data_IF_086300713191
#
_entry.id   IF_086300713191
#
_cell.length_a   1.000
_cell.length_b   1.000
_cell.length_c   1.000
_cell.angle_alpha   90.00
_cell.angle_beta   90.00
_cell.angle_gamma   90.00
#
_symmetry.space_group_name_H-M   'P 1'
#
loop_
_entity.id
_entity.type
_entity.pdbx_description
1 polymer ?
#
# COMPACT_ATOMS: atom_id res chain seq x y z
N UNK A 1 22.48 -30.82 9.06
CA UNK A 1 21.57 -30.67 7.41
C UNK A 1 21.30 -29.00 8.15
N UNK A 2 21.33 -27.92 7.52
CA UNK A 2 20.35 -26.51 7.90
C UNK A 2 19.13 -26.83 7.48
N UNK A 3 17.88 -26.21 8.19
CA UNK A 3 16.70 -26.23 7.92
C UNK A 3 15.92 -25.88 6.04
N UNK A 4 16.78 -25.08 5.66
CA UNK A 4 17.54 -24.49 4.13
C UNK A 4 17.51 -25.57 3.34
N UNK A 5 18.99 -26.02 3.65
CA UNK A 5 19.04 -27.35 2.71
C UNK A 5 17.69 -28.23 2.58
N UNK A 6 17.12 -28.54 3.77
CA UNK A 6 16.20 -29.61 3.60
C UNK A 6 15.42 -29.01 2.78
N UNK A 7 14.59 -27.52 2.50
CA UNK A 7 14.17 -26.90 1.80
C UNK A 7 13.80 -26.44 -0.08
N UNK A 8 15.57 -25.98 0.05
CA UNK A 8 15.97 -25.60 -1.26
C UNK A 8 17.64 -25.88 -1.70
N UNK A 9 18.00 -26.62 -1.19
CA UNK A 9 18.77 -27.63 -1.74
C UNK A 9 19.25 -28.81 -2.52
N UNK A 10 17.80 -29.20 -2.97
CA UNK A 10 17.08 -30.14 -3.63
C UNK A 10 17.17 -29.87 -5.37
N UNK A 11 17.36 -30.45 -6.62
CA UNK A 11 17.21 -30.03 -8.23
C UNK A 11 15.78 -29.71 -7.79
N UNK A 12 15.63 -29.09 -8.76
CA UNK A 12 14.29 -28.19 -8.97
C UNK A 12 13.12 -29.20 -9.54
N UNK A 13 12.19 -28.78 -9.52
CA UNK A 13 10.62 -29.89 -9.56
C UNK A 13 10.84 -30.25 -11.37
N UNK A 14 11.20 -29.41 -12.11
CA UNK A 14 11.17 -30.15 -13.69
C UNK A 14 9.29 -30.20 -14.03
N UNK A 15 9.11 -29.94 -14.78
CA UNK A 15 7.77 -30.66 -15.41
C UNK A 15 7.42 -31.80 -15.32
N UNK A 16 5.95 -32.28 -14.96
CA UNK A 16 5.15 -33.31 -15.14
C UNK A 16 5.52 -34.17 -16.70
N UNK A 17 6.14 -35.17 -16.75
CA UNK A 17 6.46 -36.14 -17.99
C UNK A 17 4.83 -36.17 -19.12
N UNK A 18 3.91 -36.56 -18.26
CA UNK A 18 2.51 -36.57 -18.93
C UNK A 18 1.43 -34.85 -18.94
N UNK A 19 2.44 -33.97 -18.97
CA UNK A 19 1.27 -33.12 -19.13
C UNK A 19 1.84 -31.96 -20.07
N UNK A 20 0.61 -31.68 -20.98
CA UNK A 20 0.80 -31.03 -22.13
C UNK A 20 0.97 -29.53 -21.88
N UNK A 21 1.93 -28.48 -22.63
CA UNK A 21 2.53 -27.54 -22.68
C UNK A 21 1.67 -26.59 -22.41
N UNK A 22 1.38 -25.74 -20.90
CA UNK A 22 0.24 -25.07 -20.85
C UNK A 22 0.62 -23.47 -21.40
N UNK A 23 -0.54 -22.87 -21.82
CA UNK A 23 -0.02 -21.67 -22.34
C UNK A 23 -1.75 -20.01 -21.17
N UNK A 24 -1.11 -19.15 -21.56
CA UNK A 24 -1.84 -18.33 -20.44
C UNK A 24 -1.92 -18.72 -19.34
N UNK A 25 -3.19 -17.95 -18.77
CA UNK A 25 -3.29 -18.57 -17.20
C UNK A 25 -3.36 -19.40 -16.65
N UNK A 26 -3.05 -20.61 -17.40
CA UNK A 26 -2.92 -22.21 -17.07
C UNK A 26 -1.59 -22.55 -17.07
N UNK A 27 -0.45 -21.62 -17.41
CA UNK A 27 0.60 -21.80 -17.62
C UNK A 27 1.30 -21.34 -16.58
N UNK A 28 0.65 -20.23 -15.92
CA UNK A 28 0.90 -18.91 -14.63
C UNK A 28 0.79 -19.96 -13.40
N UNK A 29 -0.24 -20.16 -13.24
CA UNK A 29 -0.84 -21.37 -12.47
C UNK A 29 -0.15 -22.63 -12.03
N UNK A 30 0.28 -23.82 -13.23
CA UNK A 30 1.38 -24.38 -13.04
C UNK A 30 2.67 -23.92 -12.69
N UNK A 31 3.11 -22.88 -12.80
CA UNK A 31 4.56 -22.45 -12.57
C UNK A 31 4.31 -22.23 -11.05
N UNK A 32 3.18 -21.53 -10.87
CA UNK A 32 2.69 -21.31 -9.14
C UNK A 32 2.59 -22.17 -8.20
N UNK A 33 2.14 -23.32 -8.86
CA UNK A 33 2.17 -24.64 -7.94
C UNK A 33 4.06 -25.41 -7.70
N UNK A 34 4.34 -25.52 -9.01
CA UNK A 34 6.14 -25.49 -9.49
C UNK A 34 6.70 -25.25 -8.28
N UNK A 35 7.10 -23.57 -8.34
CA UNK A 35 8.27 -22.78 -8.27
C UNK A 35 7.72 -21.84 -7.30
N UNK A 36 6.34 -21.82 -6.71
CA UNK A 36 6.31 -20.91 -5.43
C UNK A 36 7.35 -20.18 -4.52
N UNK A 37 7.67 -21.50 -3.72
CA UNK A 37 9.11 -21.62 -3.09
C UNK A 37 10.14 -20.61 -3.57
N UNK A 38 10.86 -20.83 -4.74
CA UNK A 38 11.82 -19.64 -5.07
C UNK A 38 11.13 -18.37 -5.61
N UNK A 39 9.93 -18.51 -6.10
CA UNK A 39 9.83 -17.12 -6.57
C UNK A 39 9.58 -16.18 -5.25
N UNK A 40 8.85 -16.76 -4.21
CA UNK A 40 9.15 -16.04 -2.64
C UNK A 40 10.00 -15.79 -2.06
N UNK A 41 10.92 -16.91 -2.22
CA UNK A 41 12.25 -16.47 -1.63
C UNK A 41 13.52 -15.70 -2.57
N UNK A 42 13.27 -15.69 -3.51
CA UNK A 42 14.13 -14.54 -4.82
C UNK A 42 13.02 -12.94 -4.09
N UNK A 43 11.92 -13.06 -3.77
CA UNK A 43 11.09 -11.48 -3.65
C UNK A 43 11.75 -11.41 -2.33
N UNK A 44 11.85 -12.33 -1.42
CA UNK A 44 12.60 -11.41 -0.16
C UNK A 44 13.75 -11.22 -0.07
N UNK A 45 14.58 -11.77 -0.77
CA UNK A 45 15.82 -10.84 -1.33
C UNK A 45 16.39 -9.74 -1.97
N UNK A 46 14.91 -9.75 -2.89
CA UNK A 46 15.17 -8.58 -4.05
C UNK A 46 14.37 -7.66 -2.75
N UNK A 47 13.50 -7.59 -1.88
CA UNK A 47 12.97 -6.11 -1.26
C UNK A 47 14.27 -6.26 -0.46
N UNK A 48 14.68 -6.63 0.42
CA UNK A 48 16.21 -6.58 0.85
C UNK A 48 17.08 -5.60 0.34
N UNK A 49 17.33 -5.82 -1.10
CA UNK A 49 18.32 -4.96 -2.02
C UNK A 49 17.50 -3.51 -2.15
N UNK A 50 16.18 -3.79 -2.35
CA UNK A 50 15.32 -2.13 -2.78
C UNK A 50 15.48 -1.51 -1.62
N UNK A 51 15.06 -2.66 -0.70
CA UNK A 51 15.36 -1.41 0.52
C UNK A 51 15.64 -0.29 0.46
N UNK A 52 17.38 -0.18 0.51
CA UNK A 52 18.39 0.96 0.94
C UNK A 52 17.90 1.79 -0.40
N UNK A 53 17.32 2.10 -1.41
CA UNK A 53 16.73 2.94 -2.65
C UNK A 53 15.73 3.20 -2.38
N UNK A 54 14.93 2.36 -1.89
CA UNK A 54 13.12 2.43 -1.69
C UNK A 54 13.40 4.11 -0.42
N UNK A 55 13.94 3.62 1.02
CA UNK A 55 14.16 4.42 1.70
C UNK A 55 14.70 5.49 1.54
N UNK A 56 16.16 5.65 0.78
CA UNK A 56 16.63 6.86 0.32
C UNK A 56 16.05 7.16 -0.53
N UNK A 57 15.44 7.16 -1.87
CA UNK A 57 14.44 7.59 -2.74
C UNK A 57 13.31 8.83 -1.96
N UNK A 58 12.72 7.84 -1.36
CA UNK A 58 11.38 8.66 -0.21
C UNK A 58 11.71 9.41 0.56
N UNK A 59 12.72 8.74 1.11
CA UNK A 59 13.67 10.41 2.11
C UNK A 59 13.79 11.60 1.57
N UNK A 60 14.22 11.31 0.14
CA UNK A 60 14.92 12.42 -0.27
C UNK A 60 13.15 13.39 -1.15
N UNK A 61 12.01 12.47 -1.93
CA UNK A 61 11.08 13.05 -2.01
C UNK A 61 10.58 13.65 -0.72
N UNK A 62 10.30 13.44 0.33
CA UNK A 62 9.68 13.73 1.19
C UNK A 62 10.33 14.93 2.13
N UNK A 63 11.56 14.94 1.94
CA UNK A 63 12.75 16.24 2.42
C UNK A 63 12.88 17.35 1.00
N UNK A 64 11.74 17.23 0.18
CA UNK A 64 12.00 17.50 -1.26
C UNK A 64 13.23 18.59 -1.82
N UNK A 65 14.53 17.20 -1.28
CA UNK A 65 15.82 17.14 -1.89
C UNK A 65 16.42 16.17 -3.18
N UNK A 66 16.08 17.24 -3.99
CA UNK A 66 16.35 16.50 -4.94
C UNK A 66 18.10 15.76 -5.72
N UNK A 67 19.20 16.40 -5.04
CA UNK A 67 20.55 15.95 -4.81
C UNK A 67 20.45 14.62 -3.95
N UNK A 68 19.89 14.24 -2.54
CA UNK A 68 19.71 13.55 -1.76
C UNK A 68 18.83 12.08 -2.71
N UNK A 69 17.85 12.45 -3.37
CA UNK A 69 17.01 11.77 -4.03
C UNK A 69 18.24 11.15 -4.91
N UNK A 70 18.84 12.30 -6.33
CA UNK A 70 19.52 11.25 -6.97
C UNK A 70 20.44 10.28 -6.09
N UNK A 71 20.96 10.88 -5.46
CA UNK A 71 22.38 9.96 -4.89
C UNK A 71 21.79 8.41 -4.11
N UNK A 72 20.60 8.53 -3.11
CA UNK A 72 20.14 7.87 -2.91
C UNK A 72 19.59 6.68 -4.27
N UNK A 73 19.28 6.99 -5.08
CA UNK A 73 18.62 6.24 -6.50
C UNK A 73 19.86 5.39 -6.96
N UNK A 74 21.20 6.46 -7.28
CA UNK A 74 22.05 5.67 -7.58
C UNK A 74 23.09 4.81 -6.64
N UNK A 75 23.04 4.84 -5.52
CA UNK A 75 24.11 3.98 -4.77
C UNK A 75 22.64 2.82 -4.27
N UNK A 76 21.61 3.38 -3.98
CA UNK A 76 20.64 2.10 -3.66
C UNK A 76 20.34 1.05 -4.66
N UNK A 77 19.85 2.03 -6.16
CA UNK A 77 19.89 1.73 -7.25
C UNK A 77 21.03 0.60 -7.95
N UNK A 78 22.30 0.51 -7.61
CA UNK A 78 23.34 -0.30 -8.10
C UNK A 78 22.87 -1.66 -7.27
N UNK A 79 22.28 -1.83 -5.92
CA UNK A 79 21.73 -3.29 -5.14
C UNK A 79 20.83 -3.41 -5.61
N UNK A 80 19.85 -2.50 -5.77
CA UNK A 80 17.95 -3.09 -6.56
C UNK A 80 18.61 -3.69 -7.94
N UNK A 81 19.50 -2.84 -8.92
CA UNK A 81 20.05 -3.94 -10.00
C UNK A 81 20.03 -5.22 -10.05
N UNK A 82 21.07 -6.03 -8.76
CA UNK A 82 21.13 -7.02 -8.96
C UNK A 82 19.51 -7.51 -8.34
N UNK A 83 18.77 -7.04 -7.43
CA UNK A 83 17.65 -7.24 -7.51
C UNK A 83 16.60 -7.74 -8.02
N UNK A 84 16.88 -7.32 -9.28
CA UNK A 84 16.13 -7.22 -10.63
C UNK A 84 16.33 -8.24 -11.40
N UNK A 85 17.78 -8.25 -11.94
CA UNK A 85 18.61 -9.34 -12.47
C UNK A 85 17.84 -10.60 -11.92
N UNK A 86 18.27 -11.21 -10.55
CA UNK A 86 17.88 -12.12 -10.19
C UNK A 86 16.35 -12.39 -10.14
N UNK A 87 15.80 -11.73 -10.14
CA UNK A 87 13.81 -11.88 -9.77
C UNK A 87 13.72 -12.37 -11.45
N UNK A 88 13.94 -11.44 -12.41
CA UNK A 88 13.49 -11.34 -13.85
C UNK A 88 14.52 -13.22 -14.29
N UNK A 89 15.43 -13.31 -13.39
CA UNK A 89 16.30 -14.83 -14.12
C UNK A 89 15.56 -15.95 -13.65
N UNK A 90 15.29 -15.83 -12.24
CA UNK A 90 14.02 -16.76 -11.70
C UNK A 90 13.29 -16.86 -12.65
N UNK A 91 11.92 -15.69 -12.88
CA UNK A 91 10.93 -15.68 -13.79
C UNK A 91 11.08 -16.13 -15.14
N UNK A 92 12.18 -16.35 -15.54
CA UNK A 92 12.71 -16.51 -17.10
C UNK A 92 12.88 -18.31 -17.10
N UNK A 93 13.86 -18.52 -16.16
CA UNK A 93 14.08 -19.78 -15.18
C UNK A 93 13.12 -20.74 -15.37
N UNK A 94 11.83 -20.40 -14.78
CA UNK A 94 10.68 -21.00 -14.40
C UNK A 94 9.78 -20.96 -15.77
N UNK A 95 10.35 -20.27 -16.45
CA UNK A 95 9.20 -20.25 -18.01
C UNK A 95 10.23 -20.92 -18.60
N UNK A 96 11.19 -21.20 -18.98
CA UNK A 96 12.35 -22.25 -19.36
C UNK A 96 12.19 -23.85 -18.76
N UNK A 97 11.35 -24.23 -17.79
CA UNK A 97 11.39 -25.32 -16.77
C UNK A 97 12.14 -25.64 -16.05
N UNK A 98 13.85 -25.08 -15.65
CA UNK A 98 14.96 -25.20 -15.55
C UNK A 98 14.81 -25.93 -14.11
N UNK A 99 15.35 -27.28 -14.34
CA UNK A 99 15.36 -27.73 -12.69
C UNK A 99 16.35 -27.84 -11.87
N UNK A 100 17.32 -26.77 -12.33
CA UNK A 100 18.42 -26.35 -11.41
C UNK A 100 18.43 -26.23 -10.50
N UNK A 101 19.00 -26.40 -8.90
CA UNK A 101 18.86 -25.61 -7.27
C UNK A 101 19.24 -24.37 -7.49
N UNK A 102 17.92 -23.73 -7.01
CA UNK A 102 17.74 -22.46 -6.99
C UNK A 102 19.12 -21.38 -6.44
N UNK A 103 19.58 -22.02 -5.30
CA UNK A 103 20.55 -21.12 -4.55
C UNK A 103 21.72 -20.87 -5.36
N UNK A 104 22.51 -22.79 -5.73
CA UNK A 104 24.03 -22.14 -6.33
C UNK A 104 23.67 -21.33 -7.59
N UNK A 105 22.12 -21.54 -8.61
CA UNK A 105 22.04 -20.89 -10.17
C UNK A 105 22.41 -19.33 -9.69
N UNK A 106 21.36 -18.78 -8.64
CA UNK A 106 21.56 -17.67 -8.41
C UNK A 106 22.58 -16.72 -8.09
N UNK A 107 23.57 -17.86 -7.42
CA UNK A 107 24.98 -17.08 -7.46
C UNK A 107 25.72 -16.95 -8.43
N UNK A 108 25.78 -18.12 -9.42
CA UNK A 108 26.00 -18.36 -10.85
C UNK A 108 25.58 -17.10 -11.71
N UNK A 109 24.52 -16.76 -11.88
CA UNK A 109 23.64 -15.78 -12.77
C UNK A 109 24.29 -14.08 -12.09
N UNK A 110 24.54 -13.95 -10.61
CA UNK A 110 25.10 -13.00 -10.15
C UNK A 110 26.61 -13.00 -10.30
N UNK A 111 27.49 -13.75 -10.42
CA UNK A 111 28.91 -13.66 -10.68
C UNK A 111 28.89 -13.50 -11.98
N UNK A 112 28.22 -14.09 -13.02
CA UNK A 112 27.99 -14.15 -14.58
C UNK A 112 27.98 -12.35 -14.89
N UNK A 113 27.03 -11.88 -14.18
CA UNK A 113 25.93 -10.38 -14.72
C UNK A 113 26.20 -9.18 -13.78
N UNK A 114 26.85 -9.76 -12.35
CA UNK A 114 26.64 -8.37 -11.92
C UNK A 114 27.42 -7.04 -12.27
N UNK A 115 28.23 -7.16 -13.30
CA UNK A 115 28.88 -6.14 -13.90
C UNK A 115 28.26 -5.43 -14.81
N UNK A 116 26.77 -5.53 -15.44
CA UNK A 116 25.77 -5.43 -16.29
C UNK A 116 24.74 -4.97 -15.21
N UNK A 117 24.35 -5.67 -14.19
CA UNK A 117 23.53 -5.85 -13.34
C UNK A 117 23.45 -3.69 -12.96
N UNK A 118 24.75 -3.45 -11.75
CA UNK A 118 24.98 -2.53 -11.20
C UNK A 118 24.55 -1.36 -11.88
N UNK A 119 25.07 -1.16 -12.88
CA UNK A 119 24.54 0.13 -13.69
C UNK A 119 23.47 0.41 -13.92
N UNK A 120 22.60 -0.81 -14.94
CA UNK A 120 21.25 -0.90 -15.36
C UNK A 120 20.73 -0.91 -13.80
N UNK A 121 20.78 -1.23 -12.94
CA UNK A 121 19.71 -0.59 -11.54
C UNK A 121 19.95 0.36 -11.14
N UNK A 122 21.42 0.96 -11.27
CA UNK A 122 21.67 2.48 -11.37
C UNK A 122 20.67 3.31 -11.57
N UNK A 123 20.72 2.97 -13.04
CA UNK A 123 20.13 4.47 -13.99
C UNK A 123 18.83 4.52 -13.91
N UNK A 124 18.53 3.31 -13.81
CA UNK A 124 16.93 2.75 -13.59
C UNK A 124 16.21 3.43 -12.19
N UNK A 125 17.05 3.05 -11.31
CA UNK A 125 16.40 3.63 -9.97
C UNK A 125 16.72 4.96 -9.32
N UNK A 126 17.61 5.55 -10.47
CA UNK A 126 17.81 7.32 -10.36
C UNK A 126 16.66 7.78 -11.23
N UNK A 127 16.81 7.80 -12.46
CA UNK A 127 15.50 7.70 -13.33
C UNK A 127 14.33 8.12 -12.35
N UNK A 128 14.08 6.57 -12.10
CA UNK A 128 12.83 6.67 -11.49
C UNK A 128 12.52 7.26 -10.42
N UNK A 129 13.73 7.55 -9.68
CA UNK A 129 13.63 8.41 -8.14
C UNK A 129 13.60 9.75 -8.62
N UNK A 130 13.83 10.25 -9.49
CA UNK A 130 14.16 11.32 -10.24
C UNK A 130 12.32 11.77 -10.70
N UNK A 131 12.29 10.89 -11.97
CA UNK A 131 10.82 11.82 -12.11
C UNK A 131 9.56 11.52 -10.61
N UNK A 132 9.74 10.47 -10.17
CA UNK A 132 8.68 10.58 -8.82
C UNK A 132 8.98 12.19 -7.82
N UNK A 133 9.90 12.15 -7.45
CA UNK A 133 10.54 13.57 -7.27
C UNK A 133 9.66 15.01 -8.07
N UNK A 134 9.94 14.64 -9.27
CA UNK A 134 9.71 16.01 -10.07
C UNK A 134 7.67 15.88 -9.75
N UNK A 135 7.08 14.76 -10.18
CA UNK A 135 5.55 14.39 -9.78
C UNK A 135 5.54 14.93 -8.30
N UNK A 136 6.22 14.66 -7.19
CA UNK A 136 5.93 15.44 -5.96
C UNK A 136 6.51 16.71 -5.75
N UNK A 137 7.25 17.12 -6.41
CA UNK A 137 6.80 18.49 -6.64
C UNK A 137 6.18 19.44 -6.94
N UNK A 138 5.90 18.58 -8.21
CA UNK A 138 4.34 19.35 -8.80
C UNK A 138 3.10 19.06 -8.30
N UNK A 139 2.65 18.28 -7.44
CA UNK A 139 1.32 18.14 -6.45
C UNK A 139 1.80 19.30 -5.69
N UNK A 140 2.94 19.62 -4.97
CA UNK A 140 3.03 20.61 -3.90
C UNK A 140 2.85 21.86 -4.69
N UNK A 141 3.41 22.10 -5.45
CA UNK A 141 2.82 23.27 -6.37
C UNK A 141 1.55 23.48 -7.08
N UNK A 142 0.98 22.53 -6.81
CA UNK A 142 -0.66 22.46 -7.24
C UNK A 142 -1.56 22.81 -5.99
N UNK A 143 -0.72 22.21 -5.15
CA UNK A 143 -1.40 22.83 -3.25
C UNK A 143 -1.50 24.15 -3.47
N UNK A 144 -0.50 24.81 -3.76
CA UNK A 144 -0.15 26.12 -3.47
C UNK A 144 -1.20 26.99 -4.61
N UNK A 145 -1.87 26.39 -5.48
CA UNK A 145 -2.71 27.21 -5.99
C UNK A 145 -1.85 27.22 -7.41
N UNK A 146 -0.89 27.03 -7.79
CA UNK A 146 -0.41 26.78 -9.25
C UNK A 146 -0.73 25.45 -10.05
N UNK A 147 -1.17 26.14 -11.10
CA UNK A 147 -1.52 24.71 -11.93
C UNK A 147 0.11 24.85 -12.84
N UNK A 148 0.77 23.30 -12.69
CA UNK A 148 1.42 23.39 -14.02
C UNK A 148 0.81 22.86 -14.91
N UNK A 149 0.55 23.57 -16.34
CA UNK A 149 -0.48 23.57 -17.59
C UNK A 149 -0.10 22.02 -18.00
N UNK A 150 -1.52 21.29 -18.00
CA UNK A 150 -1.27 20.10 -18.42
C UNK A 150 -0.99 19.11 -18.98
N UNK A 151 -0.16 19.70 -20.51
CA UNK A 151 0.88 19.36 -21.44
C UNK A 151 1.82 18.68 -20.40
N UNK A 152 2.57 19.54 -19.49
CA UNK A 152 3.50 18.93 -18.32
C UNK A 152 3.52 17.55 -18.20
N UNK A 153 2.03 17.37 -17.30
CA UNK A 153 1.88 16.47 -16.36
C UNK A 153 1.20 14.95 -17.19
N UNK A 154 0.80 15.49 -18.66
CA UNK A 154 1.18 14.22 -19.82
C UNK A 154 2.74 14.51 -20.04
N UNK A 155 3.57 14.98 -20.52
CA UNK A 155 4.89 14.45 -20.75
C UNK A 155 5.08 14.11 -19.52
N UNK A 156 5.12 14.56 -18.45
CA UNK A 156 5.87 14.08 -17.29
C UNK A 156 5.32 12.27 -17.07
N UNK A 157 4.23 12.31 -17.08
CA UNK A 157 3.41 10.48 -17.63
C UNK A 157 3.86 9.56 -18.71
N UNK A 158 3.93 10.50 -19.23
CA UNK A 158 4.38 9.79 -20.96
C UNK A 158 6.31 9.41 -20.41
N UNK A 159 7.00 9.98 -19.94
CA UNK A 159 8.35 9.79 -19.84
C UNK A 159 8.85 8.42 -18.62
N UNK A 160 7.29 8.50 -17.50
CA UNK A 160 7.34 7.40 -16.42
C UNK A 160 6.94 6.20 -17.18
N UNK A 161 6.27 6.23 -18.28
CA UNK A 161 5.77 5.21 -19.27
C UNK A 161 7.22 4.45 -20.28
N UNK A 162 8.02 5.54 -20.74
CA UNK A 162 9.16 5.34 -21.53
C UNK A 162 10.10 4.99 -20.62
N UNK A 163 9.99 5.07 -19.62
CA UNK A 163 11.26 4.48 -18.89
C UNK A 163 11.11 3.00 -18.13
N UNK A 164 9.49 2.79 -17.66
CA UNK A 164 9.25 1.26 -17.34
C UNK A 164 9.33 0.77 -18.52
N UNK A 165 8.94 0.74 -20.15
CA UNK A 165 9.22 0.00 -21.26
C UNK A 165 10.31 0.17 -21.21
N UNK A 166 11.14 0.84 -21.52
CA UNK A 166 13.04 1.19 -21.80
C UNK A 166 13.68 -0.13 -20.40
N UNK A 167 13.40 0.08 -19.24
CA UNK A 167 13.75 -0.10 -18.52
C UNK A 167 13.63 -1.82 -17.81
N UNK A 168 12.59 -2.40 -17.88
CA UNK A 168 11.70 -3.83 -18.20
C UNK A 168 12.03 -4.32 -19.31
N UNK A 169 12.01 -3.85 -20.73
CA UNK A 169 12.89 -4.69 -21.99
C UNK A 169 14.11 -4.79 -21.89
N UNK A 170 15.15 -3.87 -21.04
CA UNK A 170 16.47 -4.06 -20.42
C UNK A 170 16.41 -5.01 -19.44
N UNK A 171 15.89 -5.15 -18.27
CA UNK A 171 16.48 -6.22 -17.30
C UNK A 171 15.94 -7.82 -18.52
N UNK A 172 14.71 -7.66 -19.06
CA UNK A 172 14.39 -9.04 -19.60
C UNK A 172 15.61 -9.01 -20.79
N UNK A 173 16.08 -8.31 -21.65
CA UNK A 173 17.24 -8.41 -22.55
C UNK A 173 18.42 -9.04 -21.63
N UNK A 174 18.79 -8.33 -20.31
CA UNK A 174 20.04 -8.62 -19.76
C UNK A 174 19.81 -10.24 -19.14
N UNK A 175 18.66 -10.60 -18.95
CA UNK A 175 17.90 -11.87 -18.20
C UNK A 175 18.62 -12.91 -19.40
N UNK A 176 18.12 -12.88 -20.28
CA UNK A 176 18.42 -13.90 -21.38
C UNK A 176 19.21 -13.69 -22.21
N UNK A 177 20.41 -12.57 -21.72
CA UNK A 177 21.31 -12.40 -22.80
C UNK A 177 22.83 -13.12 -22.62
N UNK A 178 23.55 -13.67 -23.04
CA UNK A 178 25.03 -14.81 -22.61
C UNK A 178 25.76 -13.71 -22.18
N UNK A 179 26.40 -13.73 -21.18
CA UNK A 179 27.24 -13.13 -20.32
C UNK A 179 28.24 -12.57 -20.88
N UNK A 180 28.69 -12.61 -21.63
CA UNK A 180 29.66 -12.24 -23.03
C UNK A 180 28.97 -10.87 -23.39
N UNK A 181 27.66 -10.88 -23.97
CA UNK A 181 27.23 -9.67 -24.63
C UNK A 181 25.87 -8.58 -23.52
N UNK A 182 26.12 -8.62 -22.21
CA UNK A 182 25.56 -7.71 -21.42
C UNK A 182 26.12 -6.17 -21.11
N UNK A 183 26.33 -5.89 -22.66
CA UNK A 183 27.18 -4.60 -22.49
C UNK A 183 25.98 -3.31 -22.39
N UNK A 184 26.00 -2.37 -21.91
CA UNK A 184 23.76 -1.72 -21.42
C UNK A 184 24.12 -0.77 -22.88
N UNK A 185 24.59 -0.81 -23.98
CA UNK A 185 24.26 -0.87 -25.40
C UNK A 185 23.93 -1.64 -26.21
N UNK A 186 24.51 -2.74 -25.79
CA UNK A 186 23.67 -3.89 -26.32
C UNK A 186 22.06 -4.40 -26.39
N UNK A 187 22.19 -4.22 -24.80
CA UNK A 187 20.85 -4.30 -23.97
C UNK A 187 19.89 -3.16 -24.08
N UNK A 188 20.04 -1.99 -24.66
CA UNK A 188 19.15 -1.06 -25.01
C UNK A 188 18.82 -1.32 -26.84
N UNK A 189 19.60 -1.91 -27.59
CA UNK A 189 19.62 -2.18 -28.84
C UNK A 189 18.66 -3.58 -28.99
N UNK A 190 18.79 -4.61 -27.96
CA UNK A 190 17.98 -5.60 -27.77
C UNK A 190 16.68 -5.02 -27.30
N UNK A 191 16.46 -4.51 -26.72
CA UNK A 191 15.15 -3.29 -25.64
C UNK A 191 14.66 -3.40 -27.14
N UNK A 192 15.30 -2.28 -28.18
CA UNK A 192 14.71 -1.75 -28.97
C UNK A 192 13.91 -2.87 -30.20
N UNK A 193 14.51 -3.59 -30.12
CA UNK A 193 14.57 -4.78 -31.39
C UNK A 193 13.25 -5.27 -30.94
N UNK A 194 13.38 -5.99 -29.23
CA UNK A 194 11.84 -6.50 -29.36
C UNK A 194 10.34 -5.40 -28.47
N UNK A 195 11.16 -4.30 -28.96
CA UNK A 195 10.19 -3.58 -28.98
C UNK A 195 9.33 -2.99 -30.47
N UNK A 196 10.11 -2.74 -31.63
CA UNK A 196 10.20 -3.01 -32.63
C UNK A 196 9.49 -4.61 -33.53
N UNK A 197 10.18 -5.73 -32.91
CA UNK A 197 9.64 -7.02 -33.31
C UNK A 197 8.00 -7.60 -32.95
N UNK A 198 7.57 -6.99 -31.80
CA UNK A 198 6.31 -7.41 -30.94
C UNK A 198 6.21 -6.50 -30.10
N UNK A 199 5.96 -5.17 -30.83
CA UNK A 199 5.52 -4.05 -29.79
C UNK A 199 3.73 -3.66 -29.05
N UNK A 200 3.12 -4.90 -29.10
CA UNK A 200 2.01 -4.95 -28.57
C UNK A 200 2.59 -6.57 -26.63
N UNK A 201 3.39 -7.05 -27.20
CA UNK A 201 3.85 -7.53 -25.99
C UNK A 201 4.58 -6.73 -25.53
N UNK A 202 5.60 -6.13 -26.24
CA UNK A 202 6.81 -5.05 -25.25
C UNK A 202 5.79 -4.28 -24.26
N UNK A 203 4.76 -3.50 -24.97
CA UNK A 203 4.35 -2.65 -23.87
C UNK A 203 3.01 -3.09 -23.24
N UNK A 204 2.78 -4.37 -23.51
CA UNK A 204 1.62 -5.25 -22.37
C UNK A 204 2.58 -5.14 -21.22
N UNK A 205 3.62 -6.06 -21.51
CA UNK A 205 5.06 -6.52 -20.61
C UNK A 205 5.34 -5.70 -19.41
N UNK A 206 5.25 -4.18 -20.09
CA UNK A 206 6.02 -3.55 -19.98
C UNK A 206 4.85 -2.47 -18.86
N UNK A 207 3.35 -2.30 -19.20
CA UNK A 207 2.46 -2.10 -18.93
C UNK A 207 1.80 -2.78 -17.26
N UNK A 208 2.38 -3.88 -17.37
CA UNK A 208 1.99 -4.76 -16.02
C UNK A 208 3.32 -4.59 -14.88
N UNK A 209 4.56 -4.44 -14.98
CA UNK A 209 5.45 -3.99 -14.22
C UNK A 209 5.02 -2.62 -13.87
N UNK A 210 4.74 -1.47 -14.51
CA UNK A 210 4.47 0.10 -14.35
C UNK A 210 3.28 -0.14 -13.15
N UNK A 211 2.16 -0.78 -13.62
CA UNK A 211 1.47 -0.69 -12.80
C UNK A 211 1.41 -1.35 -11.41
N UNK A 212 2.67 -2.68 -11.70
CA UNK A 212 3.29 -3.01 -10.22
C UNK A 212 3.84 -2.64 -9.75
N UNK A 213 4.65 -1.42 -9.72
CA UNK A 213 5.26 -0.49 -9.43
C UNK A 213 4.93 0.86 -9.30
N UNK A 214 3.55 0.64 -9.89
CA UNK A 214 2.99 2.40 -9.45
C UNK A 214 2.53 2.03 -8.08
N UNK A 215 1.90 0.78 -7.99
CA UNK A 215 0.78 0.73 -6.72
C UNK A 215 1.81 0.38 -5.63
N UNK A 216 2.99 0.03 -5.61
CA UNK A 216 4.01 -0.27 -4.67
C UNK A 216 4.10 1.11 -4.22
N UNK A 217 4.08 2.20 -5.13
CA UNK A 217 4.82 3.76 -4.92
C UNK A 217 3.27 4.56 -4.22
N UNK A 218 2.66 4.35 -4.77
CA UNK A 218 1.23 4.94 -4.26
C UNK A 218 0.91 4.19 -2.53
N UNK A 219 1.02 3.22 -2.50
CA UNK A 219 0.61 3.07 -1.22
C UNK A 219 2.00 2.96 -0.31
N UNK A 220 3.12 3.57 -0.36
CA UNK A 220 3.98 3.49 0.42
C UNK A 220 3.83 4.54 1.81
N UNK A 221 3.92 3.68 2.78
CA UNK A 221 4.84 2.70 3.44
C UNK A 221 3.89 1.18 3.21
N UNK A 222 2.45 1.22 3.52
CA UNK A 222 1.56 0.08 3.85
C UNK A 222 2.13 -1.05 2.64
N UNK A 223 2.79 -0.33 1.47
CA UNK A 223 3.11 -1.48 0.48
C UNK A 223 4.02 -2.55 0.78
N UNK A 224 4.81 -1.94 1.93
CA UNK A 224 5.75 -2.26 2.07
C UNK A 224 5.75 -3.96 2.92
N UNK A 225 5.19 -4.36 3.34
CA UNK A 225 4.30 -5.55 4.18
C UNK A 225 3.37 -6.34 2.43
N UNK A 226 2.92 -6.03 2.23
CA UNK A 226 2.57 -6.45 1.00
C UNK A 226 3.46 -7.44 -0.40
N UNK A 227 4.65 -5.97 -0.12
CA UNK A 227 6.02 -6.32 -1.27
C UNK A 227 6.24 -7.77 -0.79
N UNK A 228 6.74 -8.12 0.28
CA UNK A 228 7.48 -8.97 0.67
C UNK A 228 6.63 -10.26 -0.02
N UNK A 229 5.18 -10.08 0.32
CA UNK A 229 4.70 -11.49 -0.34
C UNK A 229 4.38 -11.61 -1.58
N UNK A 230 3.75 -10.53 -2.59
CA UNK A 230 3.74 -10.25 -3.42
C UNK A 230 4.17 -9.55 -4.74
N UNK A 231 5.12 -8.59 -4.42
CA UNK A 231 5.50 -7.30 -4.09
C UNK A 231 6.25 -7.17 -5.98
N UNK A 232 6.97 -8.26 -6.20
CA UNK A 232 7.83 -7.91 -7.20
C UNK A 232 7.92 -9.15 -8.57
N UNK A 233 7.73 -9.96 -7.33
CA UNK A 233 8.04 -11.60 -8.17
C UNK A 233 6.40 -11.37 -9.35
N UNK A 234 5.02 -11.32 -8.38
CA UNK A 234 4.44 -11.47 -9.67
C UNK A 234 3.40 -10.42 -10.78
N UNK A 235 4.21 -9.33 -10.80
CA UNK A 235 4.48 -8.74 -11.87
C UNK A 235 5.33 -8.79 -12.91
N UNK A 236 6.46 -9.19 -12.02
CA UNK A 236 7.61 -9.62 -12.89
C UNK A 236 7.16 -11.37 -13.80
N UNK A 237 6.59 -11.37 -13.13
CA UNK A 237 6.37 -13.39 -13.46
C UNK A 237 5.27 -12.71 -14.73
N UNK A 238 4.26 -12.00 -14.51
CA UNK A 238 2.76 -12.19 -15.75
C UNK A 238 3.81 -11.33 -16.89
N UNK A 239 4.87 -10.46 -16.65
CA UNK A 239 5.48 -9.57 -17.58
C UNK A 239 6.59 -10.86 -18.39
N UNK A 240 7.15 -11.19 -17.18
CA UNK A 240 8.27 -12.12 -18.22
C UNK A 240 7.47 -13.28 -19.12
N UNK A 241 6.07 -13.56 -18.99
CA UNK A 241 5.49 -14.54 -19.17
C UNK A 241 4.87 -13.94 -20.99
N UNK A 242 4.80 -12.70 -21.09
CA UNK A 242 4.15 -11.63 -21.83
C UNK A 242 5.47 -11.33 -22.93
N UNK A 243 6.73 -11.39 -22.69
CA UNK A 243 7.75 -11.47 -23.23
C UNK A 243 9.23 -12.45 -23.43
N UNK A 244 8.41 -13.83 -23.05
CA UNK A 244 8.83 -14.88 -23.12
C UNK A 244 8.74 -14.93 -24.52
N UNK A 245 7.42 -15.43 -25.61
CA UNK A 245 7.78 -16.03 -26.98
C UNK A 245 8.74 -14.70 -27.73
N UNK A 246 8.71 -13.83 -27.36
CA UNK A 246 10.18 -12.77 -28.12
C UNK A 246 11.08 -13.25 -27.22
N UNK A 247 11.81 -13.41 -26.64
CA UNK A 247 12.87 -14.12 -26.00
C UNK A 247 13.29 -15.06 -26.32
N UNK A 248 12.54 -16.37 -26.78
CA UNK A 248 12.64 -17.42 -26.72
C UNK A 248 12.90 -17.32 -28.35
N UNK A 249 12.50 -16.33 -29.26
CA UNK A 249 13.04 -16.10 -30.26
C UNK A 249 14.19 -15.71 -31.13
N UNK A 250 14.53 -14.39 -29.98
CA UNK A 250 15.66 -13.97 -29.97
C UNK A 250 16.81 -14.54 -29.35
N UNK A 251 16.91 -15.42 -28.57
CA UNK A 251 18.09 -15.64 -28.08
C UNK A 251 17.87 -17.61 -28.07
N UNK A 252 17.12 -18.34 -28.40
CA UNK A 252 16.95 -19.60 -29.10
C UNK A 252 16.61 -19.84 -27.72
N UNK A 253 15.71 -19.81 -26.64
CA UNK A 253 16.03 -20.09 -25.22
C UNK A 253 15.12 -21.73 -25.64
N UNK A 254 16.10 -22.43 -24.92
CA UNK A 254 15.52 -24.04 -24.62
C UNK A 254 14.12 -24.12 -23.58
N UNK A 255 13.45 -24.35 -23.79
CA UNK A 255 12.04 -25.15 -23.16
C UNK A 255 12.66 -26.31 -22.49
N UNK A 256 13.25 -26.72 -21.54
CA UNK A 256 13.37 -28.24 -20.87
C UNK A 256 11.72 -28.75 -20.97
N UNK A 257 11.58 -29.76 -21.97
CA UNK A 257 10.46 -30.68 -21.71
C UNK A 257 10.70 -32.14 -21.08
N UNK A 258 9.79 -32.59 -20.85
CA UNK A 258 9.92 -33.97 -20.32
C UNK A 258 9.67 -34.63 -21.06
N UNK A 259 10.80 -35.96 -20.37
CA UNK A 259 10.60 -37.16 -21.55
C UNK A 259 9.56 -37.37 -21.82
N UNK A 260 9.17 -38.03 -23.02
CA UNK A 260 7.97 -38.62 -23.41
C UNK A 260 7.73 -39.86 -22.47
N UNK A 261 5.96 -40.07 -22.24
CA UNK A 261 5.68 -41.51 -21.58
C UNK A 261 6.12 -42.58 -22.74
N UNK A 262 6.56 -42.11 -23.89
CA UNK A 262 7.18 -43.51 -24.39
C UNK A 262 8.19 -43.83 -23.76
N UNK A 263 9.31 -43.24 -22.99
CA UNK A 263 10.13 -43.45 -22.71
C UNK A 263 10.45 -43.85 -21.20
N UNK A 264 9.13 -44.26 -20.20
CA UNK A 264 9.41 -44.33 -19.26
C UNK A 264 9.28 -46.48 -19.10
N UNK A 265 10.07 -47.13 -19.43
CA UNK A 265 10.54 -49.03 -19.26
C UNK A 265 9.31 -49.11 -18.36
N UNK A 266 8.85 -50.33 -18.48
CA UNK A 266 7.77 -50.55 -17.91
C UNK A 266 8.53 -51.07 -16.29
N UNK A 267 7.72 -50.26 -15.53
CA UNK A 267 7.82 -50.62 -14.30
C UNK A 267 6.77 -51.36 -13.05
N UNK A 268 6.94 -52.50 -12.72
CA UNK A 268 6.12 -53.36 -12.14
C UNK A 268 4.51 -53.15 -11.72
N UNK A 269 3.53 -53.71 -12.43
CA UNK A 269 2.13 -53.24 -11.92
C UNK A 269 2.19 -52.87 -11.40
N UNK A 270 1.72 -51.82 -10.43
CA UNK A 270 1.30 -50.85 -9.44
C UNK A 270 -0.04 -51.05 -8.85
N UNK A 271 -0.32 -51.09 -7.81
CA UNK A 271 -1.72 -51.56 -7.55
C UNK A 271 -2.09 -50.03 -7.52
N UNK A 272 -3.53 -50.63 -8.01
CA UNK A 272 -4.55 -49.01 -8.06
C UNK A 272 -4.64 -48.07 -6.56
N UNK A 273 -4.24 -48.78 -5.40
CA UNK A 273 -4.01 -47.55 -4.29
C UNK A 273 -3.16 -47.30 -4.28
N UNK A 274 -1.11 -47.74 -4.92
CA UNK A 274 -0.14 -46.81 -5.17
C UNK A 274 -0.45 -45.92 -6.14
N UNK A 275 -0.97 -46.51 -7.22
CA UNK A 275 -1.28 -45.52 -8.22
C UNK A 275 -1.95 -44.36 -7.85
N UNK A 276 -3.08 -44.00 -7.10
CA UNK A 276 -3.60 -43.27 -6.41
C UNK A 276 -3.06 -42.61 -5.28
N UNK A 277 -1.90 -43.42 -4.52
CA UNK A 277 -1.23 -42.49 -3.70
C UNK A 277 -0.27 -42.06 -4.11
N UNK A 278 0.31 -42.55 -5.51
CA UNK A 278 1.69 -41.65 -6.08
C UNK A 278 0.96 -40.65 -6.80
N UNK A 279 -0.30 -40.52 -7.56
CA UNK A 279 -1.05 -39.57 -7.98
C UNK A 279 -1.02 -37.95 -7.05
N UNK A 280 -1.46 -38.32 -5.70
CA UNK A 280 -1.54 -37.32 -4.45
C UNK A 280 -0.37 -36.85 -4.32
N UNK A 281 0.82 -37.67 -3.83
CA UNK A 281 2.20 -37.23 -3.71
C UNK A 281 2.45 -36.35 -4.89
N UNK A 282 2.26 -36.89 -5.78
CA UNK A 282 2.81 -36.33 -7.34
C UNK A 282 2.07 -34.71 -7.43
N UNK A 283 0.87 -34.73 -7.49
CA UNK A 283 -0.47 -33.13 -7.14
C UNK A 283 0.44 -32.18 -6.31
N UNK A 284 0.14 -33.07 -4.93
CA UNK A 284 1.10 -32.22 -4.00
C UNK A 284 2.41 -31.36 -4.43
N UNK A 285 3.10 -32.58 -4.61
CA UNK A 285 4.79 -32.02 -5.39
C UNK A 285 4.48 -30.85 -6.09
N UNK A 286 3.84 -30.76 -7.43
CA UNK A 286 3.62 -29.73 -8.27
C UNK A 286 2.22 -28.43 -7.96
N UNK A 287 1.85 -29.02 -7.17
CA UNK A 287 0.41 -28.03 -6.37
C UNK A 287 0.63 -27.21 -5.05
N UNK A 288 1.51 -27.44 -4.20
CA UNK A 288 1.24 -27.02 -3.43
C UNK A 288 1.66 -25.73 -2.95
N UNK A 289 2.14 -24.61 -3.63
CA UNK A 289 2.40 -23.69 -4.22
C UNK A 289 1.04 -22.69 -4.51
N UNK A 290 0.41 -23.18 -4.84
CA UNK A 290 -1.39 -23.16 -5.55
C UNK A 290 -2.33 -22.64 -3.63
N UNK A 291 -1.65 -23.72 -3.43
CA UNK A 291 -3.13 -24.21 -1.94
C UNK A 291 -2.07 -22.47 -0.97
N UNK A 292 -0.66 -22.71 -0.86
CA UNK A 292 -0.26 -22.22 0.24
C UNK A 292 -0.77 -20.43 -0.48
N UNK A 293 -0.72 -19.94 -1.68
CA UNK A 293 -1.52 -18.50 -1.41
C UNK A 293 -2.77 -18.55 -1.75
N UNK A 294 -3.43 -19.75 -1.95
CA UNK A 294 -4.74 -19.70 -1.34
C UNK A 294 -5.09 -19.64 -0.04
N UNK A 295 -4.29 -20.11 1.25
CA UNK A 295 -4.71 -20.00 2.10
C UNK A 295 -4.26 -18.59 2.62
N UNK A 296 -3.43 -17.94 2.31
CA UNK A 296 -2.68 -16.47 2.32
C UNK A 296 -4.02 -15.58 2.13
N UNK A 297 -4.47 -15.73 0.42
CA UNK A 297 -5.49 -15.01 0.29
C UNK A 297 -6.37 -14.88 1.37
N UNK A 298 -6.80 -16.11 1.75
CA UNK A 298 -8.17 -16.44 3.06
C UNK A 298 -8.21 -15.56 3.75
N UNK A 299 -6.74 -15.98 4.63
CA UNK A 299 -6.61 -14.94 5.65
C UNK A 299 -6.48 -13.20 5.33
N UNK A 300 -5.97 -12.82 4.94
CA UNK A 300 -5.93 -11.64 3.85
C UNK A 300 -7.54 -11.36 3.72
N UNK A 301 -8.03 -11.83 3.19
CA UNK A 301 -9.52 -11.38 3.42
C UNK A 301 -10.49 -11.34 4.79
N UNK A 302 -10.08 -12.24 5.70
CA UNK A 302 -10.26 -12.67 6.93
C UNK A 302 -10.04 -11.20 7.23
N UNK A 303 -8.92 -10.83 7.43
CA UNK A 303 -8.41 -9.97 7.85
C UNK A 303 -8.87 -8.33 7.61
N UNK A 304 -9.05 -7.65 6.27
CA UNK A 304 -10.03 -7.23 5.92
C UNK A 304 -11.57 -6.89 6.28
N UNK A 305 -11.89 -8.62 6.58
CA UNK A 305 -13.21 -8.51 6.86
C UNK A 305 -13.17 -8.07 8.15
N UNK A 306 -12.31 -8.27 8.59
CA UNK A 306 -12.21 -8.57 10.40
C UNK A 306 -11.73 -6.96 10.60
N UNK A 307 -11.49 -6.22 9.83
CA UNK A 307 -11.18 -4.73 10.24
C UNK A 307 -12.47 -3.66 9.53
N UNK A 308 -12.79 -4.20 8.75
CA UNK A 308 -14.39 -3.92 8.54
C UNK A 308 -15.16 -4.05 8.84
N UNK A 309 -15.45 -5.22 9.96
CA UNK A 309 -16.56 -5.44 10.77
C UNK A 309 -16.42 -5.47 12.11
N UNK A 310 -15.01 -4.95 12.37
CA UNK A 310 -14.51 -3.91 13.88
C UNK A 310 -14.54 -2.77 13.56
N UNK A 311 -15.43 -2.31 12.74
CA UNK A 311 -16.13 -0.69 12.65
C UNK A 311 -16.21 -0.71 14.32
N UNK A 312 -15.65 0.13 15.12
CA UNK A 312 -16.21 0.73 16.57
C UNK A 312 -17.52 1.62 16.08
N UNK A 313 -18.65 0.92 16.65
CA UNK A 313 -19.56 1.52 16.75
C UNK A 313 -20.03 2.25 17.69
N UNK A 314 -20.02 3.50 17.97
CA UNK A 314 -19.94 4.55 18.91
C UNK A 314 -21.34 4.86 19.54
N UNK A 315 -21.60 4.61 20.84
CA UNK A 315 -22.50 4.88 21.57
C UNK A 315 -23.67 5.70 21.52
N UNK A 316 -22.27 7.03 21.56
CA UNK A 316 -22.50 8.18 21.15
C UNK A 316 -22.10 8.99 20.30
N UNK A 317 -22.03 10.08 19.55
CA UNK A 317 -21.09 11.03 18.88
C UNK A 317 -21.67 12.15 19.53
N UNK A 318 -20.22 12.86 19.97
CA UNK A 318 -20.69 14.55 20.51
C UNK A 318 -19.47 15.07 19.03
N UNK A 319 -20.24 16.26 19.06
CA UNK A 319 -19.67 17.21 17.96
C UNK A 319 -18.80 18.42 18.72
N UNK A 320 -17.52 18.83 18.30
CA UNK A 320 -16.78 20.37 18.97
C UNK A 320 -16.43 21.19 18.07
N UNK A 321 -16.63 22.33 18.20
CA UNK A 321 -16.48 22.95 16.94
C UNK A 321 -15.57 24.55 17.94
N UNK A 322 -14.40 24.54 16.81
CA UNK A 322 -13.60 25.18 17.27
C UNK A 322 -12.69 26.01 16.62
N UNK A 323 -12.15 27.53 16.65
CA UNK A 323 -11.23 27.89 15.54
C UNK A 323 -9.87 27.00 15.39
N UNK A 324 -9.71 26.61 16.48
CA UNK A 324 -8.01 25.88 16.15
C UNK A 324 -8.03 24.81 16.66
N UNK A 325 -6.91 23.86 16.06
CA UNK A 325 -6.89 22.65 16.44
C UNK A 325 -6.84 21.88 17.61
N UNK A 326 -7.97 21.34 18.40
CA UNK A 326 -7.84 20.43 19.76
C UNK A 326 -6.49 19.11 19.45
N UNK A 327 -6.06 19.44 20.37
CA UNK A 327 -4.82 18.30 20.47
C UNK A 327 -5.80 16.70 20.63
N UNK A 328 -5.05 15.73 20.30
CA UNK A 328 -5.67 14.58 20.27
C UNK A 328 -6.09 14.10 22.01
N UNK A 329 -4.81 14.64 22.10
CA UNK A 329 -4.91 14.52 23.82
C UNK A 329 -5.78 14.93 25.09
N UNK A 330 -6.50 16.22 24.17
CA UNK A 330 -7.49 16.83 25.21
C UNK A 330 -8.55 16.47 24.29
N UNK A 331 -8.64 15.84 23.57
CA UNK A 331 -9.97 15.45 22.56
C UNK A 331 -10.38 13.74 23.19
N UNK A 332 -9.33 13.01 23.37
CA UNK A 332 -9.13 11.90 24.74
C UNK A 332 -9.87 11.66 25.75
N UNK A 333 -9.06 12.86 26.63
CA UNK A 333 -9.61 13.45 27.96
C UNK A 333 -11.06 13.55 27.88
N UNK A 334 -11.36 14.54 27.13
CA UNK A 334 -13.01 14.62 26.99
C UNK A 334 -13.86 13.41 26.55
N UNK A 335 -13.74 12.52 25.46
CA UNK A 335 -13.86 11.41 25.52
C UNK A 335 -14.24 10.04 26.23
N UNK A 336 -12.88 10.31 27.17
CA UNK A 336 -13.16 9.33 28.56
C UNK A 336 -13.95 10.17 29.62
N UNK A 337 -13.90 11.50 29.69
CA UNK A 337 -15.17 11.80 30.58
C UNK A 337 -16.31 11.80 29.40
N UNK A 338 -17.07 11.98 28.69
CA UNK A 338 -18.06 11.28 28.44
C UNK A 338 -18.55 9.83 28.66
N UNK A 339 -17.55 9.39 28.15
CA UNK A 339 -17.61 7.66 28.37
C UNK A 339 -17.64 7.22 29.78
N UNK A 340 -17.29 8.13 30.66
CA UNK A 340 -17.58 7.78 32.04
C UNK A 340 -18.94 7.86 32.37
N UNK A 341 -19.83 8.85 32.20
CA UNK A 341 -21.29 8.88 31.87
C UNK A 341 -22.02 8.25 31.50
N UNK A 342 -21.83 7.62 29.93
CA UNK A 342 -22.66 6.92 28.98
C UNK A 342 -23.39 5.62 29.47
N UNK A 343 -23.77 5.14 28.82
CA UNK A 343 -24.37 3.43 28.85
C UNK A 343 -23.72 2.86 27.62
N UNK A 344 -23.59 1.47 28.30
CA UNK A 344 -23.28 0.16 26.75
C UNK A 344 -24.69 -0.18 26.15
N UNK A 345 -24.88 0.95 25.14
CA UNK A 345 -26.40 0.68 24.00
C UNK A 345 -25.99 -0.10 22.88
N UNK A 346 -24.74 -0.25 22.87
CA UNK A 346 -24.64 -1.45 21.37
C UNK A 346 -24.38 -3.22 22.11
N UNK A 347 -24.26 -3.29 23.33
CA UNK A 347 -24.28 -4.48 24.03
C UNK A 347 -22.71 -5.01 23.64
N UNK A 348 -21.46 -4.10 23.59
CA UNK A 348 -20.43 -4.85 23.19
C UNK A 348 -19.72 -5.03 24.53
N UNK A 349 -20.11 -4.53 25.79
CA UNK A 349 -19.26 -4.31 26.76
C UNK A 349 -18.73 -3.23 27.33
N UNK A 350 -18.04 -2.36 26.27
CA UNK A 350 -17.27 -1.14 26.49
C UNK A 350 -18.50 0.43 25.90
N UNK A 351 -18.18 1.19 26.87
CA UNK A 351 -18.90 2.54 26.51
C UNK A 351 -18.20 3.49 25.59
N UNK A 352 -18.57 3.19 24.13
CA UNK A 352 -17.90 4.31 23.43
C UNK A 352 -18.31 6.12 23.04
N UNK A 353 -17.72 6.97 22.81
CA UNK A 353 -18.34 7.97 22.81
C UNK A 353 -17.02 8.80 21.23
N UNK A 354 -17.69 8.64 20.66
CA UNK A 354 -16.55 9.79 19.31
C UNK A 354 -17.02 11.17 19.36
N UNK A 355 -15.79 11.41 19.20
CA UNK A 355 -15.77 12.94 19.81
C UNK A 355 -15.48 13.64 18.44
N UNK A 356 -16.20 14.14 17.50
CA UNK A 356 -15.75 14.48 16.03
C UNK A 356 -15.45 16.18 16.53
N UNK A 357 -14.00 16.31 16.19
CA UNK A 357 -13.68 17.83 16.51
C UNK A 357 -13.46 18.36 14.70
N UNK A 358 -14.24 19.19 15.10
CA UNK A 358 -14.42 20.13 13.89
C UNK A 358 -13.52 21.56 13.97
N UNK A 359 -12.05 21.94 13.10
CA UNK A 359 -11.69 22.99 12.95
C UNK A 359 -12.56 24.15 11.82
N UNK A 360 -13.41 24.85 12.63
CA UNK A 360 -14.06 26.16 11.57
C UNK A 360 -14.34 27.60 12.95
N UNK A 361 -14.27 28.33 12.37
CA UNK A 361 -15.02 29.67 12.45
C UNK A 361 -15.49 30.28 11.51
N UNK A 362 -16.30 31.46 11.62
CA UNK A 362 -17.27 32.60 10.85
C UNK A 362 -16.17 33.66 10.42
N UNK A 363 -15.21 33.77 11.51
CA UNK A 363 -13.96 34.48 11.49
C UNK A 363 -13.07 34.31 10.29
N UNK A 364 -12.23 34.15 9.03
CA UNK A 364 -11.62 33.94 8.33
C UNK A 364 -10.62 34.25 8.89
N UNK A 365 -9.95 34.92 9.64
CA UNK A 365 -8.70 35.86 10.18
C UNK A 365 -8.02 34.24 11.40
N UNK A 366 -9.34 33.60 12.05
CA UNK A 366 -8.93 32.89 13.20
C UNK A 366 -8.53 31.18 13.10
N UNK A 367 -8.75 31.31 11.58
CA UNK A 367 -8.24 29.29 10.93
C UNK A 367 -7.64 29.69 9.93
N UNK A 368 -6.58 28.32 9.75
CA UNK A 368 -6.42 28.08 8.24
C UNK A 368 -7.25 27.53 7.40
N UNK A 369 -7.32 28.60 6.20
CA UNK A 369 -8.05 28.12 5.71
C UNK A 369 -8.34 26.79 4.57
N UNK A 370 -7.06 25.78 4.64
CA UNK A 370 -7.19 24.57 4.56
C UNK A 370 -8.32 23.72 5.45
N UNK A 371 -7.64 23.67 6.80
CA UNK A 371 -7.95 23.22 8.14
C UNK A 371 -9.64 23.72 8.18
N UNK A 372 -10.06 24.82 7.68
CA UNK A 372 -11.29 25.08 7.78
C UNK A 372 -12.27 24.14 6.65
N UNK A 373 -11.76 24.47 5.17
CA UNK A 373 -12.52 23.59 4.57
C UNK A 373 -12.50 22.05 4.55
N UNK A 374 -11.60 21.31 5.44
CA UNK A 374 -11.46 20.34 5.26
C UNK A 374 -12.92 19.69 6.57
N UNK A 375 -12.61 20.68 7.49
CA UNK A 375 -13.27 20.69 8.65
C UNK A 375 -15.33 21.32 8.80
N UNK A 376 -15.52 22.10 7.46
CA UNK A 376 -16.65 22.56 7.20
C UNK A 376 -17.24 21.29 6.58
N UNK A 377 -16.32 20.50 5.76
CA UNK A 377 -16.84 19.44 4.53
C UNK A 377 -17.27 18.31 5.66
N UNK A 378 -16.17 18.26 6.24
CA UNK A 378 -17.05 17.00 7.60
C UNK A 378 -17.86 17.31 8.24
N UNK A 379 -17.95 18.35 8.51
CA UNK A 379 -19.45 18.79 9.91
C UNK A 379 -20.33 18.94 9.22
N UNK A 380 -20.53 19.57 7.62
CA UNK A 380 -21.67 19.57 7.16
C UNK A 380 -22.66 18.04 6.92
N UNK A 381 -21.52 16.92 6.52
CA UNK A 381 -21.65 15.65 6.49
C UNK A 381 -22.56 15.09 7.52
N UNK A 382 -21.78 15.29 9.19
CA UNK A 382 -22.43 14.85 9.89
C UNK A 382 -23.66 15.49 10.04
N UNK A 383 -23.92 16.77 9.95
CA UNK A 383 -25.41 17.80 10.16
C UNK A 383 -26.41 17.20 9.51
N UNK A 384 -25.88 16.95 8.47
CA UNK A 384 -26.97 16.25 7.33
C UNK A 384 -27.28 14.83 7.45
N UNK A 385 -26.27 13.97 8.31
CA UNK A 385 -26.68 12.94 8.82
C UNK A 385 -27.41 12.55 10.08
N UNK A 386 -27.33 13.99 10.49
CA UNK A 386 -27.88 14.14 12.29
C UNK A 386 -26.88 12.65 12.88
N UNK A 387 -25.24 12.62 12.38
CA UNK A 387 -24.54 11.42 13.15
C UNK A 387 -24.41 12.10 14.79
N UNK A 388 -24.35 13.96 15.66
CA UNK A 388 -23.64 13.61 16.55
C UNK A 388 -25.51 14.40 17.02
N UNK A 389 -25.34 13.75 18.49
CA UNK A 389 -26.65 15.14 18.64
C UNK A 389 -26.88 15.73 19.55
N UNK A 390 -24.91 15.94 20.57
CA UNK A 390 -24.50 16.95 21.43
C UNK A 390 -23.28 17.73 20.69
N UNK A 391 -23.24 19.72 20.19
CA UNK A 391 -22.43 20.31 19.78
C UNK A 391 -22.06 20.88 20.71
N UNK A 392 -20.74 21.04 20.78
CA UNK A 392 -20.47 22.45 21.63
C UNK A 392 -19.40 23.39 20.73
N UNK A 393 -19.96 23.97 20.63
CA UNK A 393 -20.11 25.60 20.13
C UNK A 393 -18.64 26.88 20.48
N UNK A 394 -18.09 27.18 19.72
CA UNK A 394 -17.00 28.00 20.03
C UNK A 394 -18.04 29.66 19.45
N UNK A 395 -18.68 29.69 18.49
CA UNK A 395 -19.41 30.97 17.88
C UNK A 395 -21.10 30.15 16.78
N UNK A 396 -21.58 30.19 18.30
CA UNK A 396 -23.09 29.72 17.86
C UNK A 396 -23.70 30.62 16.91
N UNK A 397 -23.62 31.88 16.94
CA UNK A 397 -23.98 32.54 16.11
C UNK A 397 -23.54 32.58 14.63
N UNK A 398 -22.45 32.68 14.75
CA UNK A 398 -21.89 32.72 12.80
C UNK A 398 -22.03 30.93 12.67
N UNK A 399 -22.34 30.03 13.73
CA UNK A 399 -22.37 28.74 13.17
C UNK A 399 -23.71 28.66 12.50
N UNK A 400 -24.73 29.78 12.75
CA UNK A 400 -25.98 29.42 12.80
C UNK A 400 -26.43 30.31 11.35
N UNK A 401 -25.73 31.26 11.29
CA UNK A 401 -25.02 32.21 10.01
C UNK A 401 -25.08 31.43 8.31
N UNK A 402 -23.85 30.47 8.89
CA UNK A 402 -23.35 29.67 8.21
C UNK A 402 -24.10 28.14 7.62
N UNK A 403 -24.95 27.81 8.75
CA UNK A 403 -25.39 26.15 8.11
C UNK A 403 -27.21 26.34 9.01
N UNK A 404 -27.59 27.51 9.48
CA UNK A 404 -28.91 27.51 9.80
C UNK A 404 -29.52 25.88 10.69
N UNK A 405 -28.47 25.56 11.25
CA UNK A 405 -28.54 24.21 11.81
C UNK A 405 -29.29 24.03 13.56
N UNK A 406 -29.39 25.07 14.10
CA UNK A 406 -29.25 25.58 15.24
C UNK A 406 -31.22 26.15 15.08
N UNK A 407 -31.55 26.73 14.14
CA UNK A 407 -32.88 27.09 14.00
C UNK A 407 -33.88 26.03 13.90
N UNK A 408 -33.16 24.83 13.13
CA UNK A 408 -33.88 23.68 12.02
C UNK A 408 -33.84 22.89 13.73
N UNK A 409 -33.05 22.42 14.36
CA UNK A 409 -33.33 21.42 15.34
C UNK A 409 -34.05 22.15 16.59
N UNK A 410 -33.58 23.38 16.99
CA UNK A 410 -34.02 24.01 18.57
C UNK A 410 -35.46 25.03 18.14
N UNK A 411 -35.59 25.22 16.94
CA UNK A 411 -36.88 26.43 16.90
C UNK A 411 -36.28 27.88 16.60
N UNK A 412 -37.21 28.81 16.20
CA UNK A 412 -36.72 30.39 16.49
C UNK A 412 -36.66 30.72 17.59
N UNK A 413 -36.19 30.40 18.67
CA UNK A 413 -35.53 30.59 19.99
C UNK A 413 -34.76 29.75 20.55
N UNK A 414 -33.61 29.34 19.47
CA UNK A 414 -32.56 28.36 20.01
C UNK A 414 -31.52 29.23 20.84
N UNK A 415 -31.22 30.20 20.80
CA UNK A 415 -30.45 30.83 21.38
C UNK A 415 -30.74 31.49 22.95
N UNK A 416 -32.15 31.03 23.22
CA UNK A 416 -32.14 30.65 24.68
C UNK A 416 -32.47 29.19 25.12
N UNK A 417 -31.74 28.02 24.52
CA UNK A 417 -31.93 27.00 24.64
C UNK A 417 -30.28 26.57 24.50
N UNK A 418 -29.64 27.47 24.26
CA UNK A 418 -27.96 26.82 24.45
C UNK A 418 -27.55 27.18 25.86
N UNK A 419 -26.90 26.51 26.38
CA UNK A 419 -26.36 25.92 27.83
C UNK A 419 -24.99 26.64 27.18
N UNK A 420 -24.22 26.95 28.70
CA UNK A 420 -23.24 27.63 28.96
C UNK A 420 -22.29 26.42 29.46
N UNK A 421 -21.03 26.30 28.71
CA UNK A 421 -20.58 25.14 29.22
C UNK A 421 -20.02 24.71 30.78
N UNK A 422 -20.12 26.41 31.59
CA UNK A 422 -19.89 26.25 32.83
C UNK A 422 -20.99 25.66 33.27
N UNK A 423 -22.48 25.91 33.27
CA UNK A 423 -23.56 25.61 33.57
C UNK A 423 -23.63 24.04 33.53
N UNK A 424 -23.06 23.22 33.05
CA UNK A 424 -23.12 21.83 33.34
C UNK A 424 -21.60 20.78 34.17
N UNK A 425 -22.18 20.75 35.58
CA UNK A 425 -20.82 20.56 36.42
C UNK A 425 -20.04 19.33 36.27
N UNK A 426 -21.04 18.73 35.53
CA UNK A 426 -19.83 17.21 35.14
C UNK A 426 -19.49 16.87 34.09
N UNK A 427 -19.68 18.41 33.22
CA UNK A 427 -17.84 18.86 32.46
C UNK A 427 -17.06 19.88 32.60
N UNK A 428 -17.78 21.20 33.64
CA UNK A 428 -17.21 22.02 33.67
C UNK A 428 -16.13 21.68 35.39
N UNK A 429 -16.48 20.56 35.83
CA UNK A 429 -15.60 20.05 36.94
C UNK A 429 -14.35 18.72 36.24
N UNK A 430 -14.31 18.69 34.82
CA UNK A 430 -13.61 17.58 34.09
C UNK A 430 -12.15 18.09 34.27
N UNK A 431 -11.20 17.45 34.70
CA UNK A 431 -9.82 17.50 34.03
C UNK A 431 -9.59 16.76 32.66
N UNK A 432 -9.16 18.41 31.82
CA UNK A 432 -9.61 17.77 30.38
C UNK A 432 -8.10 18.68 30.16
N UNK A 433 -6.68 18.68 30.88
CA UNK A 433 -5.63 18.99 30.34
C UNK A 433 -5.27 20.51 30.07
N UNK A 434 -4.20 20.66 29.66
CA UNK A 434 -3.69 21.46 29.05
C UNK A 434 -2.61 21.31 27.91
N UNK A 435 -2.74 22.07 26.50
CA UNK A 435 -1.58 22.14 25.94
C UNK A 435 -1.34 23.47 25.80
N UNK A 436 0.33 22.96 24.53
CA UNK A 436 1.48 24.04 24.59
C UNK A 436 0.88 25.39 23.10
N UNK A 437 0.48 26.10 23.07
CA UNK A 437 0.19 26.75 22.27
C UNK A 437 1.50 27.43 21.57
N UNK A 438 2.51 27.49 21.91
CA UNK A 438 3.76 27.36 21.10
C UNK A 438 4.69 26.65 20.73
N UNK A 439 5.44 26.47 19.72
CA UNK A 439 6.26 25.37 19.22
C UNK A 439 6.99 25.31 20.41
N UNK A 440 7.44 26.58 21.18
CA UNK A 440 8.88 26.31 22.43
C UNK A 440 8.33 25.66 23.35
N UNK A 441 7.11 25.34 23.68
CA UNK A 441 6.38 24.80 25.02
C UNK A 441 6.51 26.17 26.20
N UNK A 442 6.30 27.65 25.95
CA UNK A 442 6.29 28.82 26.55
C UNK A 442 5.00 29.30 26.96
N UNK A 443 4.33 28.78 25.78
CA UNK A 443 2.71 29.35 26.50
C UNK A 443 1.92 28.15 26.52
N UNK A 444 1.13 28.11 27.45
CA UNK A 444 0.32 26.61 27.34
C UNK A 444 -1.30 27.00 27.11
N UNK A 445 -2.29 26.74 27.12
CA UNK A 445 -3.41 26.67 27.51
C UNK A 445 -4.53 25.68 28.27
N UNK A 446 -5.17 26.26 29.01
CA UNK A 446 -6.27 25.23 29.73
C UNK A 446 -7.47 25.48 28.76
N UNK A 447 -7.67 23.53 28.68
CA UNK A 447 -9.13 23.07 27.63
C UNK A 447 -10.10 24.05 28.11
N UNK A 448 -10.76 23.27 29.45
CA UNK A 448 -10.96 24.12 30.52
C UNK A 448 -11.67 25.35 30.48
N UNK A 449 -10.13 26.46 30.39
CA UNK A 449 -10.17 27.91 30.26
C UNK A 449 -11.08 28.32 28.85
N UNK A 450 -9.96 27.57 28.21
CA UNK A 450 -10.99 27.39 26.52
C UNK A 450 -12.80 27.32 26.19
N UNK A 451 -13.12 26.11 26.42
CA UNK A 451 -14.75 26.05 26.88
C UNK A 451 -15.12 26.67 27.55
N UNK A 452 -14.75 27.28 28.75
CA UNK A 452 -15.60 27.98 29.52
C UNK A 452 -16.07 29.48 28.57
N UNK A 453 -15.39 29.65 27.76
CA UNK A 453 -16.25 30.54 27.14
C UNK A 453 -17.48 29.39 25.48
N UNK A 454 -17.05 28.48 25.67
CA UNK A 454 -18.27 27.46 24.72
C UNK A 454 -19.54 27.36 25.09
N UNK A 455 -20.53 27.39 24.03
CA UNK A 455 -21.76 27.31 24.44
C UNK A 455 -22.54 25.32 23.81
N UNK A 456 -23.30 25.07 24.46
CA UNK A 456 -23.82 23.45 23.95
C UNK A 456 -25.20 23.95 23.83
N UNK A 457 -25.53 23.01 22.46
CA UNK A 457 -26.50 22.64 21.81
C UNK A 457 -26.54 21.53 21.71
N UNK A 458 -28.17 20.99 22.16
CA UNK A 458 -28.62 19.32 22.08
C UNK A 458 -29.42 19.69 21.23
N UNK A 459 -29.16 18.91 19.83
CA UNK A 459 -29.81 18.72 18.33
C UNK A 459 -30.87 17.78 18.67
N UNK A 460 -30.15 16.66 19.19
CA UNK A 460 -30.70 15.14 19.11
C UNK A 460 -30.91 14.89 20.73
N UNK A 461 -31.53 14.56 21.59
CA UNK A 461 -31.32 14.12 22.98
C UNK A 461 -31.88 12.54 22.65
N UNK A 462 -31.97 11.57 21.46
CA UNK A 462 -32.43 10.43 21.64
C UNK A 462 -31.41 9.41 22.18
N UNK A 463 -30.62 10.31 22.34
CA UNK A 463 -29.47 9.02 22.47
C UNK A 463 -29.68 8.68 24.27
N UNK A 464 -29.94 9.94 24.96
CA UNK A 464 -30.06 9.60 26.37
C UNK A 464 -28.88 10.34 26.86
N UNK A 465 -27.74 10.32 26.81
CA UNK A 465 -26.37 11.15 26.95
C UNK A 465 -26.34 12.39 27.75
N UNK A 466 -27.32 13.38 27.07
CA UNK A 466 -27.51 14.66 27.60
C UNK A 466 -28.22 14.76 29.26
N UNK A 467 -28.95 13.44 29.39
CA UNK A 467 -29.58 13.45 30.69
C UNK A 467 -29.06 12.59 31.27
N UNK A 468 -27.85 11.81 30.75
CA UNK A 468 -26.79 11.15 32.50
C UNK A 468 -25.80 12.39 32.45
N UNK A 469 -25.91 13.14 31.96
CA UNK A 469 -25.17 14.69 32.38
C UNK A 469 -25.34 15.14 33.16
N UNK A 470 -27.21 15.61 32.91
CA UNK A 470 -27.38 16.68 33.42
C UNK A 470 -28.32 16.22 34.83
N UNK A 471 -28.09 15.10 34.89
CA UNK A 471 -28.63 14.21 36.02
C UNK A 471 -27.89 12.69 36.61
N UNK A 472 -26.66 12.80 36.55
CA UNK A 472 -25.99 11.53 36.88
C UNK A 472 -26.59 10.80 37.89
N UNK A 473 -26.65 9.78 37.82
CA UNK A 473 -27.01 8.82 38.88
C UNK A 473 -26.32 8.82 40.37
N UNK A 474 -26.88 9.15 41.03
CA UNK A 474 -26.05 8.95 42.36
C UNK A 474 -25.76 7.84 42.80
#
# INVERSE_FOLDING_TARGET
>A
MSWFDAFYGGSGRGVNPNEPEKKGLARFFQILGRDFGQLIATNFLVCALVLPAALGVSLGIILLNFPLTLLAGLLGGMLAGIGLLVMADCALRSLCNDPSPWLPRMGQTISAKWKAALPVGAILITLLGALSFVWAFLFEVMESGQYPGSAILVFLGFDMLVLAVAGSLTVAALTAAPAGETSLGSLLRTAGHMMLYAPGRALGGSAVIFAGVAVLILFFPISTLWAMLFGFWLPVLVAMQIFFPVLREIYDLDVEHAPSADDEEEGPLMTEKQKKARARANWWYYNWGLVAAAAVLVVAVIYVVHGLTTTIDPDYNVAVVTPDTLPDSSALQLQQVLESYGVDRNGDGAVVVSLNVYTWSADASLTDMNSQMAGATRMNTDLSNGDSGIWILADPEGFEEAYGALSEALGSDWTGQLIPWTDVPSLAGADLGSYDTSADGSTSQSVQELFADYQIAVLDSSDGLWDLLTHPAS
#
